data_IF_288342238276
#
_entry.id   IF_288342238276
#
_cell.length_a   1.000
_cell.length_b   1.000
_cell.length_c   1.000
_cell.angle_alpha   90.00
_cell.angle_beta   90.00
_cell.angle_gamma   90.00
#
_symmetry.space_group_name_H-M   'P 1'
#
loop_
_entity.id
_entity.type
_entity.pdbx_description
1 polymer ?
#
# COMPACT_ATOMS: atom_id res chain seq x y z
N UNK A 1 -17.11 -30.47 26.77
CA UNK A 1 -16.04 -30.64 25.81
C UNK A 1 -15.80 -29.38 24.94
N UNK A 2 -14.49 -28.83 25.43
CA UNK A 2 -14.05 -27.80 24.50
C UNK A 2 -14.14 -26.62 24.66
N UNK A 3 -14.19 -25.92 25.47
CA UNK A 3 -13.36 -25.03 25.88
C UNK A 3 -12.04 -24.36 25.87
N UNK A 4 -11.01 -24.25 25.07
CA UNK A 4 -9.50 -24.40 25.13
C UNK A 4 -8.63 -24.36 23.65
N UNK A 5 -9.17 -23.02 23.13
CA UNK A 5 -8.19 -22.54 22.04
C UNK A 5 -8.30 -21.17 21.85
N UNK A 6 -6.96 -20.76 22.20
CA UNK A 6 -6.09 -19.60 21.66
C UNK A 6 -6.73 -18.33 23.10
N UNK A 7 -5.96 -18.84 24.27
CA UNK A 7 -5.69 -17.62 25.00
C UNK A 7 -3.52 -17.66 24.80
N UNK A 8 -3.87 -16.76 23.69
CA UNK A 8 -2.77 -16.40 23.20
C UNK A 8 -2.55 -15.32 24.33
N UNK A 9 -1.62 -15.46 25.51
CA UNK A 9 -1.43 -14.77 26.26
C UNK A 9 -0.76 -13.46 25.66
N UNK A 10 -0.79 -12.49 25.09
CA UNK A 10 0.18 -11.10 25.46
C UNK A 10 0.04 -10.86 26.45
N UNK A 11 1.09 -11.73 27.15
CA UNK A 11 1.72 -10.75 27.99
C UNK A 11 3.42 -10.48 27.17
N UNK A 12 2.80 -9.22 26.72
CA UNK A 12 3.64 -8.28 25.92
C UNK A 12 3.91 -7.67 27.52
N UNK A 13 5.08 -8.05 28.23
CA UNK A 13 6.06 -7.07 28.90
C UNK A 13 6.17 -6.07 27.48
N UNK A 14 5.56 -4.81 27.60
CA UNK A 14 6.19 -3.80 26.96
C UNK A 14 7.58 -3.62 27.76
N UNK A 15 8.53 -3.94 26.90
CA UNK A 15 9.60 -3.18 27.24
C UNK A 15 9.52 -1.52 27.56
N UNK A 16 9.87 -1.70 29.00
CA UNK A 16 9.15 0.12 29.68
C UNK A 16 10.56 1.19 27.80
N UNK A 17 10.13 0.99 27.08
CA UNK A 17 10.74 1.94 26.59
C UNK A 17 10.92 2.96 26.47
N UNK A 18 12.54 2.83 27.12
CA UNK A 18 13.55 3.97 27.46
C UNK A 18 12.96 5.53 27.04
N UNK A 19 12.66 6.42 28.24
CA UNK A 19 11.95 7.09 28.39
C UNK A 19 12.17 8.20 27.10
N UNK A 20 11.70 8.16 25.85
CA UNK A 20 11.84 9.04 24.66
C UNK A 20 12.15 10.51 25.36
N UNK A 21 13.23 10.34 25.09
CA UNK A 21 13.93 11.56 25.23
C UNK A 21 13.57 12.51 24.07
N UNK A 22 12.54 13.45 24.21
CA UNK A 22 12.83 14.35 23.16
C UNK A 22 14.05 15.72 23.08
N UNK A 23 14.57 15.13 21.57
CA UNK A 23 15.49 16.06 21.25
C UNK A 23 17.09 15.31 20.42
N UNK A 24 16.50 13.68 20.38
CA UNK A 24 17.71 12.50 19.86
C UNK A 24 17.23 12.79 18.73
N UNK A 25 15.47 13.08 17.98
CA UNK A 25 15.46 13.11 16.83
C UNK A 25 14.21 14.25 16.09
N UNK A 26 15.03 15.17 15.93
CA UNK A 26 14.31 16.62 15.22
C UNK A 26 13.71 16.23 13.42
N UNK A 27 12.63 16.87 13.04
CA UNK A 27 12.81 17.47 11.68
C UNK A 27 13.94 18.19 11.22
N UNK A 28 14.34 18.17 9.66
CA UNK A 28 15.16 19.72 9.24
C UNK A 28 14.74 20.68 9.65
N UNK A 29 15.01 21.54 10.28
CA UNK A 29 14.70 23.30 10.47
C UNK A 29 14.73 23.76 9.64
N UNK A 30 15.33 23.86 8.20
CA UNK A 30 15.27 23.96 7.18
C UNK A 30 14.12 24.13 6.65
N UNK A 31 13.21 25.53 6.57
CA UNK A 31 11.89 25.41 5.97
C UNK A 31 12.23 25.65 4.11
N UNK A 32 13.26 25.40 3.90
CA UNK A 32 13.28 25.72 2.56
C UNK A 32 13.15 24.64 1.83
N UNK A 33 13.66 23.32 2.57
CA UNK A 33 13.56 21.81 1.85
C UNK A 33 12.56 21.68 1.39
N UNK A 34 12.35 20.21 0.48
CA UNK A 34 11.40 19.69 0.09
C UNK A 34 10.88 18.86 1.13
N UNK A 35 9.70 18.68 1.62
CA UNK A 35 8.76 17.92 2.73
C UNK A 35 9.85 16.60 3.11
N UNK A 36 9.96 15.33 1.96
CA UNK A 36 10.26 14.54 2.26
C UNK A 36 11.83 14.63 3.19
N UNK A 37 13.09 16.01 2.60
CA UNK A 37 13.86 15.92 3.55
C UNK A 37 13.98 16.61 4.57
N UNK A 38 12.94 16.82 4.81
CA UNK A 38 13.01 17.56 6.23
C UNK A 38 12.79 16.35 7.68
N UNK A 39 11.86 15.21 6.69
CA UNK A 39 11.62 13.94 7.71
C UNK A 39 12.65 13.02 7.79
N UNK A 40 14.05 13.42 6.71
CA UNK A 40 15.27 12.20 6.77
C UNK A 40 15.85 12.20 7.89
N UNK A 41 15.50 12.89 8.79
CA UNK A 41 16.83 12.70 9.98
C UNK A 41 15.90 11.73 10.94
N UNK A 42 14.52 11.82 10.93
CA UNK A 42 13.93 10.37 11.49
C UNK A 42 14.49 9.00 10.53
N UNK A 43 14.11 9.46 9.61
CA UNK A 43 14.45 7.67 9.08
C UNK A 43 16.56 7.36 9.43
N UNK A 44 16.92 8.52 9.29
CA UNK A 44 18.31 8.04 9.63
C UNK A 44 19.09 8.07 11.15
N UNK A 45 17.96 8.09 11.96
CA UNK A 45 18.17 8.08 12.91
C UNK A 45 17.70 6.22 13.47
N UNK A 46 16.68 5.24 12.47
CA UNK A 46 16.73 4.17 12.57
C UNK A 46 17.47 3.59 11.65
N UNK A 47 18.47 4.06 10.66
CA UNK A 47 18.93 3.67 9.21
C UNK A 47 19.54 2.52 9.42
N UNK A 48 20.16 1.47 10.40
CA UNK A 48 20.33 0.33 10.13
C UNK A 48 19.23 -0.71 10.24
N UNK A 49 18.21 -0.43 11.50
CA UNK A 49 17.15 -0.90 10.96
C UNK A 49 16.36 -1.44 9.37
N UNK A 50 16.30 0.19 8.80
CA UNK A 50 15.96 0.12 7.44
C UNK A 50 16.44 -0.32 6.75
N UNK A 51 18.13 -0.05 6.62
CA UNK A 51 19.20 -0.64 5.83
C UNK A 51 18.98 -2.71 5.84
N UNK A 52 18.85 -3.37 7.19
CA UNK A 52 18.56 -4.62 6.99
C UNK A 52 17.25 -4.18 6.84
N UNK A 53 16.17 -4.03 6.78
CA UNK A 53 14.67 -3.94 6.21
C UNK A 53 14.62 -4.35 4.46
N UNK A 54 15.53 -3.18 4.08
CA UNK A 54 15.60 -3.23 2.66
C UNK A 54 16.48 -4.69 2.35
N UNK A 55 17.79 -4.90 3.00
CA UNK A 55 18.21 -6.17 2.35
C UNK A 55 18.01 -7.35 2.80
N UNK A 56 16.85 -7.70 3.32
CA UNK A 56 16.16 -8.73 3.62
C UNK A 56 14.68 -7.98 2.10
N UNK A 57 14.14 -7.34 1.82
CA UNK A 57 13.71 -6.97 1.04
C UNK A 57 14.31 -7.22 -0.28
N UNK A 58 15.26 -6.94 -0.74
CA UNK A 58 15.99 -7.37 -2.00
C UNK A 58 16.52 -8.82 -2.10
N UNK A 59 17.01 -9.17 -0.87
CA UNK A 59 17.42 -10.97 -1.05
C UNK A 59 15.86 -11.76 -0.84
N UNK A 60 15.33 -11.21 -0.41
CA UNK A 60 13.85 -11.80 -0.62
C UNK A 60 13.06 -11.66 -2.41
N UNK A 61 13.28 -10.73 -2.79
CA UNK A 61 12.86 -10.63 -3.97
C UNK A 61 13.67 -11.32 -5.16
N UNK A 62 15.12 -10.97 -5.26
CA UNK A 62 16.53 -12.07 -5.74
C UNK A 62 15.75 -13.43 -5.56
N UNK A 63 15.32 -14.29 -4.51
CA UNK A 63 14.96 -15.46 -4.26
C UNK A 63 13.46 -15.66 -4.72
N UNK A 64 12.45 -14.61 -5.07
CA UNK A 64 10.93 -14.81 -5.75
C UNK A 64 11.63 -14.86 -6.94
N UNK A 65 12.68 -14.24 -7.60
CA UNK A 65 12.55 -13.86 -9.53
C UNK A 65 13.14 -14.68 -9.79
N UNK A 66 13.89 -15.62 -8.49
CA UNK A 66 15.23 -17.10 -9.62
C UNK A 66 13.65 -18.18 -9.40
N UNK A 67 12.76 -18.24 -8.76
CA UNK A 67 12.00 -19.25 -8.54
C UNK A 67 11.41 -19.98 -10.19
N UNK A 68 10.83 -18.84 -10.71
CA UNK A 68 10.41 -19.82 -11.94
C UNK A 68 11.54 -20.17 -13.29
N UNK A 69 12.74 -19.46 -12.82
CA UNK A 69 14.05 -20.27 -13.28
C UNK A 69 14.57 -21.27 -13.08
N UNK A 70 14.25 -21.89 -11.70
CA UNK A 70 14.54 -23.06 -10.65
C UNK A 70 13.32 -23.63 -11.84
N UNK A 71 12.32 -23.70 -11.45
CA UNK A 71 10.95 -24.25 -12.47
C UNK A 71 11.07 -24.58 -13.65
N UNK A 72 11.76 -23.62 -14.18
CA UNK A 72 11.80 -23.79 -15.98
C UNK A 72 13.09 -25.20 -15.76
N UNK A 73 13.60 -24.93 -15.31
CA UNK A 73 14.82 -26.52 -15.25
C UNK A 73 14.39 -27.51 -14.48
N UNK A 74 13.62 -27.30 -14.06
CA UNK A 74 13.22 -28.77 -13.12
C UNK A 74 12.26 -28.95 -14.46
N UNK A 75 11.38 -28.58 -14.99
CA UNK A 75 10.26 -28.98 -16.19
C UNK A 75 11.43 -29.70 -17.12
N UNK A 76 12.15 -28.84 -17.99
CA UNK A 76 12.57 -29.14 -18.97
C UNK A 76 13.71 -30.39 -18.50
N UNK A 77 14.77 -30.73 -17.65
CA UNK A 77 15.30 -31.95 -17.09
C UNK A 77 14.25 -32.95 -16.84
N UNK A 78 13.02 -33.14 -16.22
CA UNK A 78 12.09 -33.91 -16.14
C UNK A 78 11.43 -34.44 -17.79
N UNK A 79 11.09 -33.80 -18.42
CA UNK A 79 10.73 -34.09 -19.77
C UNK A 79 12.35 -34.92 -20.37
N UNK A 80 13.03 -34.67 -20.52
CA UNK A 80 14.15 -34.90 -20.87
C UNK A 80 14.69 -36.40 -20.50
N UNK A 81 14.37 -36.43 -19.14
CA UNK A 81 15.00 -37.64 -17.91
C UNK A 81 14.44 -37.92 -16.80
N UNK A 82 13.35 -38.79 -17.14
CA UNK A 82 11.94 -39.28 -16.17
C UNK A 82 12.33 -39.82 -15.12
N UNK A 83 13.82 -40.49 -15.09
CA UNK A 83 14.33 -41.35 -13.89
C UNK A 83 14.95 -41.00 -12.59
N UNK A 84 15.28 -39.66 -12.45
CA UNK A 84 16.68 -39.48 -11.49
C UNK A 84 16.68 -38.11 -11.13
N UNK A 85 16.32 -36.85 -11.85
CA UNK A 85 16.50 -35.34 -11.25
C UNK A 85 15.73 -34.82 -10.88
N UNK A 86 14.41 -35.26 -10.87
CA UNK A 86 13.58 -34.06 -10.02
C UNK A 86 13.35 -33.74 -8.68
N UNK A 87 14.17 -34.49 -7.91
CA UNK A 87 13.96 -34.80 -6.87
C UNK A 87 14.89 -33.52 -5.85
N UNK A 88 15.71 -33.49 -6.45
CA UNK A 88 17.27 -32.05 -6.27
C UNK A 88 16.32 -31.01 -6.44
N UNK A 89 15.38 -30.65 -7.34
CA UNK A 89 14.81 -29.55 -7.43
C UNK A 89 13.37 -28.86 -6.65
N UNK A 90 13.25 -30.19 -6.32
CA UNK A 90 11.74 -30.31 -5.49
C UNK A 90 12.48 -29.70 -4.04
N UNK A 91 13.26 -30.59 -3.44
CA UNK A 91 14.08 -29.43 -2.34
C UNK A 91 14.48 -28.44 -2.26
N UNK A 92 15.47 -27.74 -3.40
CA UNK A 92 15.50 -26.30 -3.72
C UNK A 92 14.43 -25.71 -3.84
N UNK A 93 13.36 -25.79 -4.54
CA UNK A 93 12.09 -25.26 -4.64
C UNK A 93 11.43 -25.01 -3.53
N UNK A 94 11.48 -25.98 -2.63
CA UNK A 94 11.15 -25.81 -1.06
C UNK A 94 11.52 -24.97 -0.06
N UNK A 95 13.40 -25.39 -0.20
CA UNK A 95 14.43 -24.40 0.62
C UNK A 95 14.23 -22.62 0.48
N UNK A 96 13.92 -22.77 -1.58
CA UNK A 96 13.68 -21.29 -1.72
C UNK A 96 12.32 -21.07 -1.34
N UNK A 97 11.04 -21.54 -1.64
CA UNK A 97 9.67 -20.83 -0.94
C UNK A 97 10.28 -21.33 1.04
N UNK A 98 10.59 -21.67 1.81
CA UNK A 98 11.11 -21.11 2.99
C UNK A 98 11.94 -20.56 3.28
N UNK A 99 13.02 -19.44 2.72
CA UNK A 99 13.96 -19.00 2.48
C UNK A 99 13.20 -17.59 2.26
N UNK A 100 11.91 -17.27 1.14
CA UNK A 100 11.53 -16.47 0.51
C UNK A 100 10.20 -15.88 1.67
N UNK A 101 9.62 -17.00 2.20
CA UNK A 101 8.97 -17.01 3.33
C UNK A 101 9.38 -16.00 4.76
N UNK A 102 10.53 -16.81 5.31
CA UNK A 102 11.54 -15.84 6.35
C UNK A 102 11.79 -14.44 6.23
N UNK A 103 12.75 -14.38 4.63
CA UNK A 103 12.77 -13.05 4.11
C UNK A 103 11.75 -12.19 4.21
N UNK A 104 10.71 -12.51 3.21
CA UNK A 104 9.60 -11.45 3.22
C UNK A 104 8.56 -11.15 4.52
N UNK A 105 8.46 -12.45 5.37
CA UNK A 105 8.15 -12.25 6.73
C UNK A 105 9.01 -11.10 7.51
N UNK A 106 10.32 -11.16 7.77
CA UNK A 106 11.14 -9.84 8.32
C UNK A 106 11.00 -9.11 7.76
N UNK A 107 11.63 -8.71 6.38
CA UNK A 107 11.33 -7.72 5.71
C UNK A 107 9.81 -6.71 6.15
N UNK A 108 8.66 -7.42 6.24
CA UNK A 108 7.31 -6.47 6.04
C UNK A 108 7.58 -5.95 7.86
N UNK A 109 7.63 -7.00 8.66
CA UNK A 109 6.97 -6.89 9.77
C UNK A 109 8.31 -5.66 10.40
N UNK A 110 9.68 -6.05 9.98
CA UNK A 110 10.61 -4.70 10.32
C UNK A 110 9.84 -3.51 9.65
N UNK A 111 9.56 -3.50 8.23
CA UNK A 111 8.89 -1.95 7.54
C UNK A 111 8.12 -1.69 8.52
N UNK A 112 6.82 -2.51 8.96
CA UNK A 112 5.61 -1.74 9.20
C UNK A 112 6.13 -1.45 10.96
N UNK A 113 7.26 -2.18 11.44
CA UNK A 113 7.21 -1.98 13.11
C UNK A 113 8.22 -0.40 12.94
N UNK A 114 9.27 -0.17 11.44
CA UNK A 114 9.88 1.00 11.60
C UNK A 114 8.77 2.35 11.26
N UNK A 115 7.60 2.11 10.81
CA UNK A 115 7.00 3.06 10.07
C UNK A 115 5.91 3.65 11.50
N UNK A 116 5.30 2.47 12.02
CA UNK A 116 4.92 2.75 13.59
C UNK A 116 5.82 3.16 14.39
N UNK A 117 7.37 3.27 14.35
CA UNK A 117 7.93 3.34 15.18
C UNK A 117 8.15 5.40 15.09
N UNK A 118 7.88 5.43 13.68
CA UNK A 118 8.59 7.11 13.56
C UNK A 118 6.81 7.56 13.48
N UNK A 119 5.75 6.97 13.54
CA UNK A 119 4.30 7.60 13.83
C UNK A 119 4.68 7.81 14.87
N UNK A 120 5.19 7.24 16.20
CA UNK A 120 4.73 7.63 17.76
C UNK A 120 6.06 8.93 17.80
N UNK A 121 7.53 8.91 16.70
CA UNK A 121 8.34 9.59 17.06
C UNK A 121 7.56 11.02 16.53
N UNK A 122 7.03 11.19 15.75
CA UNK A 122 6.39 12.37 15.50
C UNK A 122 5.02 12.90 15.86
N UNK A 123 4.35 11.91 16.46
CA UNK A 123 3.21 12.31 17.93
C UNK A 123 4.23 12.92 19.10
N UNK A 124 4.90 12.22 19.54
CA UNK A 124 6.07 12.75 20.48
C UNK A 124 6.07 13.94 20.13
N UNK A 125 7.15 14.59 19.05
CA UNK A 125 7.68 15.60 18.49
C UNK A 125 6.94 16.68 18.59
N UNK A 126 5.06 16.46 18.24
CA UNK A 126 4.20 17.68 18.02
C UNK A 126 3.61 17.48 19.30
N UNK A 127 3.27 16.72 20.08
CA UNK A 127 2.79 16.92 21.16
C UNK A 127 3.96 17.44 22.59
N UNK A 128 5.48 17.72 22.40
CA UNK A 128 6.61 18.20 23.23
C UNK A 128 6.42 19.72 22.82
N UNK A 129 6.16 19.59 20.98
CA UNK A 129 6.16 21.42 20.80
C UNK A 129 4.79 21.69 20.72
N UNK A 130 3.65 21.48 21.20
CA UNK A 130 2.64 22.07 21.63
C UNK A 130 2.92 22.15 22.94
N UNK A 131 3.36 21.78 24.02
CA UNK A 131 3.08 21.62 25.27
C UNK A 131 4.19 23.31 25.80
N UNK A 132 4.87 23.61 24.76
CA UNK A 132 5.70 24.92 24.37
C UNK A 132 4.96 26.23 23.87
N UNK A 133 4.01 25.79 23.59
CA UNK A 133 3.56 27.07 22.80
C UNK A 133 2.61 27.75 23.58
N UNK A 134 2.39 29.80 22.97
CA UNK A 134 1.98 30.44 23.76
C UNK A 134 0.79 30.33 23.77
N UNK A 135 0.09 30.40 24.61
CA UNK A 135 -1.63 30.67 25.04
C UNK A 135 -2.35 31.18 23.85
N UNK A 136 -1.69 32.73 23.20
CA UNK A 136 -2.54 32.83 21.70
C UNK A 136 -2.30 32.26 20.24
N UNK A 137 -1.58 30.97 20.56
CA UNK A 137 -1.94 29.96 19.91
C UNK A 137 -3.03 29.47 19.82
N UNK A 138 -3.32 28.99 20.98
CA UNK A 138 -4.38 28.33 21.33
C UNK A 138 -5.77 28.91 21.18
N UNK A 139 -5.93 30.02 21.04
CA UNK A 139 -6.67 31.26 20.56
C UNK A 139 -7.14 31.37 19.18
N UNK A 140 -6.06 30.72 18.26
CA UNK A 140 -6.58 31.33 16.82
C UNK A 140 -6.87 29.84 16.50
N UNK A 141 -6.04 28.66 16.65
CA UNK A 141 -6.46 27.17 16.48
C UNK A 141 -7.16 26.62 17.11
N UNK A 142 -8.30 25.65 16.29
CA UNK A 142 -9.25 25.20 17.06
C UNK A 142 -8.30 23.71 17.33
N UNK A 143 -8.70 23.42 18.85
CA UNK A 143 -8.53 21.89 19.48
C UNK A 143 -8.55 20.75 18.41
N UNK A 144 -9.37 20.81 17.70
CA UNK A 144 -10.21 19.51 16.96
C UNK A 144 -8.91 19.90 15.44
N UNK A 145 -8.20 20.60 15.18
CA UNK A 145 -7.60 20.76 13.77
C UNK A 145 -6.02 19.97 15.14
N UNK A 146 -5.60 20.54 15.96
CA UNK A 146 -4.95 20.22 16.54
C UNK A 146 -4.73 18.57 16.56
N UNK A 147 -6.12 17.92 17.17
CA UNK A 147 -5.95 16.67 17.04
C UNK A 147 -5.83 15.67 16.14
N UNK A 148 -6.52 16.40 14.90
CA UNK A 148 -6.61 15.31 13.34
C UNK A 148 -5.65 16.14 12.88
N UNK A 149 -4.23 16.53 13.45
CA UNK A 149 -3.32 16.96 12.80
C UNK A 149 -1.97 15.54 13.57
N UNK A 150 -2.53 16.00 14.67
CA UNK A 150 -1.95 14.73 14.95
C UNK A 150 -2.15 13.43 15.40
N UNK A 151 -3.27 12.95 14.99
CA UNK A 151 -3.48 11.48 14.41
C UNK A 151 -3.79 11.02 13.10
N UNK A 152 -4.44 11.80 12.56
CA UNK A 152 -4.74 11.92 10.29
C UNK A 152 -3.06 11.46 9.70
N UNK A 153 -3.40 13.30 9.82
CA UNK A 153 -1.64 13.81 8.89
C UNK A 153 -0.57 12.57 9.65
N UNK A 154 -0.21 12.44 10.51
CA UNK A 154 1.02 11.34 10.67
C UNK A 154 0.94 10.39 10.72
N UNK A 155 -0.16 9.89 10.00
CA UNK A 155 -1.04 8.23 9.74
C UNK A 155 -0.81 8.44 8.41
N UNK A 156 -1.27 9.68 7.91
CA UNK A 156 -1.06 9.35 6.27
C UNK A 156 0.49 9.45 6.37
N UNK A 157 1.51 9.93 6.65
CA UNK A 157 2.80 9.94 6.15
C UNK A 157 3.41 8.05 6.66
N UNK A 158 2.67 7.78 7.48
CA UNK A 158 3.38 6.72 8.53
C UNK A 158 2.84 5.51 7.21
N UNK A 159 1.51 5.60 6.16
CA UNK A 159 0.78 4.85 5.79
C UNK A 159 2.23 4.70 4.48
N UNK A 160 2.15 5.81 3.73
CA UNK A 160 3.96 5.99 2.62
C UNK A 160 4.65 5.18 3.04
N UNK A 161 5.26 5.38 4.65
CA UNK A 161 6.53 4.48 4.94
C UNK A 161 6.39 3.47 4.78
N UNK A 162 5.17 2.49 5.16
CA UNK A 162 5.01 1.47 4.88
C UNK A 162 5.07 0.77 3.45
N UNK A 163 3.97 1.52 2.78
CA UNK A 163 3.54 1.14 1.17
C UNK A 163 4.43 1.58 -0.04
N UNK A 164 5.28 2.31 0.35
CA UNK A 164 6.10 3.27 -0.58
C UNK A 164 7.39 2.36 -1.23
N UNK A 165 8.03 2.22 0.06
CA UNK A 165 8.78 0.62 -0.24
C UNK A 165 8.61 -0.39 -0.58
N UNK A 166 7.42 -0.89 -0.03
CA UNK A 166 6.43 -2.17 -0.96
C UNK A 166 6.47 -2.27 -2.08
N UNK A 167 6.14 -0.74 -2.36
CA UNK A 167 6.10 -0.47 -4.16
C UNK A 167 7.48 -0.59 -4.67
N UNK A 168 8.72 0.19 -4.33
CA UNK A 168 9.83 0.10 -4.95
C UNK A 168 10.18 -1.21 -5.25
N UNK A 169 10.06 -2.08 -3.92
CA UNK A 169 10.31 -3.62 -4.02
C UNK A 169 9.88 -4.19 -5.29
N UNK A 170 8.53 -3.51 -6.12
CA UNK A 170 7.02 -4.66 -6.79
C UNK A 170 8.06 -3.80 -8.28
N UNK A 171 8.72 -2.49 -7.76
CA UNK A 171 8.87 -2.10 -9.17
C UNK A 171 10.42 -2.76 -9.96
N UNK A 172 11.34 -2.82 -8.81
CA UNK A 172 12.30 -3.88 -8.99
C UNK A 172 12.15 -4.94 -9.42
N UNK A 173 11.14 -5.90 -8.82
CA UNK A 173 10.63 -6.96 -9.29
C UNK A 173 10.44 -7.07 -10.85
N UNK A 174 9.74 -6.00 -11.32
CA UNK A 174 9.32 -5.57 -12.67
C UNK A 174 10.31 -5.84 -13.71
N UNK A 175 11.71 -4.87 -12.80
CA UNK A 175 12.51 -4.73 -14.15
C UNK A 175 13.41 -6.20 -14.08
N UNK A 176 13.78 -6.39 -12.70
CA UNK A 176 13.99 -7.99 -12.62
C UNK A 176 13.47 -9.16 -13.56
N UNK A 177 12.31 -8.85 -13.15
CA UNK A 177 11.73 -10.28 -13.88
C UNK A 177 11.17 -10.20 -15.42
N UNK A 178 11.34 -8.49 -15.75
CA UNK A 178 11.71 -8.50 -17.44
C UNK A 178 13.03 -8.52 -18.08
N UNK A 179 14.32 -8.20 -17.36
CA UNK A 179 15.01 -8.88 -17.74
C UNK A 179 15.96 -10.21 -17.67
N UNK A 180 15.41 -11.11 -17.19
CA UNK A 180 15.21 -12.30 -16.93
C UNK A 180 14.46 -12.65 -18.26
N UNK A 181 13.51 -12.36 -18.55
CA UNK A 181 12.61 -13.53 -19.58
C UNK A 181 13.34 -12.44 -20.93
N UNK A 182 13.68 -11.21 -21.52
CA UNK A 182 14.66 -10.81 -22.09
C UNK A 182 16.14 -11.53 -22.38
N UNK A 183 16.06 -12.52 -21.28
CA UNK A 183 17.67 -13.07 -21.55
C UNK A 183 17.21 -14.50 -21.73
N UNK A 184 15.77 -15.00 -21.41
CA UNK A 184 15.19 -15.86 -22.43
C UNK A 184 15.38 -16.11 -23.96
N UNK A 185 14.02 -15.30 -24.03
CA UNK A 185 13.96 -14.75 -25.78
C UNK A 185 13.16 -13.54 -26.16
N UNK A 186 13.53 -12.74 -26.30
CA UNK A 186 13.50 -11.12 -26.62
C UNK A 186 12.18 -10.90 -27.28
N UNK A 187 12.11 -11.75 -28.25
CA UNK A 187 10.59 -11.24 -29.01
C UNK A 187 9.27 -11.94 -28.25
N UNK A 188 9.49 -12.73 -27.24
CA UNK A 188 8.38 -13.20 -26.29
C UNK A 188 8.40 -12.49 -25.13
N UNK A 189 9.39 -11.81 -24.87
CA UNK A 189 9.22 -11.58 -23.81
C UNK A 189 8.67 -9.66 -23.94
N UNK A 190 8.99 -9.19 -25.72
CA UNK A 190 8.47 -7.67 -25.85
C UNK A 190 6.85 -7.91 -25.74
N UNK A 191 6.64 -9.33 -26.66
CA UNK A 191 5.41 -9.41 -27.02
C UNK A 191 4.39 -9.56 -25.78
N UNK A 192 4.82 -10.26 -24.99
CA UNK A 192 4.57 -10.46 -23.40
C UNK A 192 3.78 -9.17 -22.87
N UNK A 193 4.88 -8.13 -22.85
CA UNK A 193 4.73 -6.99 -22.07
C UNK A 193 4.19 -5.58 -22.73
N UNK A 194 3.60 -5.90 -24.25
CA UNK A 194 3.26 -5.13 -24.94
C UNK A 194 1.97 -4.45 -24.64
N UNK A 195 1.14 -5.32 -23.81
CA UNK A 195 0.20 -4.46 -23.17
C UNK A 195 0.33 -4.17 -21.89
N UNK A 196 1.29 -4.02 -21.45
CA UNK A 196 1.44 -3.32 -19.83
C UNK A 196 1.37 -1.82 -20.09
N UNK A 197 1.78 -0.97 -21.04
CA UNK A 197 1.05 0.20 -20.83
C UNK A 197 -0.01 0.80 -20.90
N UNK A 198 -0.74 -0.28 -21.67
CA UNK A 198 -2.35 -0.19 -21.30
C UNK A 198 -2.98 -0.38 -20.17
N UNK A 199 -2.53 -1.04 -19.25
CA UNK A 199 -3.06 -0.97 -18.04
C UNK A 199 -2.57 0.13 -17.01
N UNK A 200 -1.56 0.86 -17.56
CA UNK A 200 -1.21 2.60 -16.78
C UNK A 200 -2.24 3.71 -17.34
N UNK A 201 -2.55 3.01 -18.74
CA UNK A 201 -3.80 4.11 -19.57
C UNK A 201 -5.19 4.43 -18.89
N UNK A 202 -5.25 2.60 -18.44
CA UNK A 202 -6.87 2.07 -18.03
C UNK A 202 -6.57 2.50 -16.73
N UNK A 203 -5.61 2.66 -15.84
CA UNK A 203 -5.73 2.98 -14.54
C UNK A 203 -5.63 4.47 -13.92
N UNK A 204 -5.21 5.49 -14.84
CA UNK A 204 -5.28 6.36 -14.84
C UNK A 204 -6.76 6.96 -15.57
N UNK A 205 -7.39 6.56 -16.71
CA UNK A 205 -8.86 6.89 -16.92
C UNK A 205 -9.55 6.51 -15.73
N UNK A 206 -9.41 5.25 -15.10
CA UNK A 206 -10.05 4.60 -14.44
C UNK A 206 -9.87 5.85 -13.22
N UNK A 207 -8.87 6.54 -12.39
CA UNK A 207 -8.78 6.92 -11.32
C UNK A 207 -9.60 8.83 -11.70
N UNK A 208 -9.41 9.53 -13.18
CA UNK A 208 -10.19 10.68 -13.38
C UNK A 208 -11.65 10.25 -13.05
N UNK A 209 -11.97 8.95 -13.10
CA UNK A 209 -13.59 8.60 -13.15
C UNK A 209 -14.15 8.31 -11.70
N UNK A 210 -13.59 7.20 -11.71
CA UNK A 210 -13.40 6.71 -10.02
C UNK A 210 -13.35 7.71 -8.51
N UNK A 211 -12.47 9.21 -8.82
CA UNK A 211 -11.96 9.96 -8.07
C UNK A 211 -12.76 10.51 -7.52
N UNK A 212 -13.59 11.61 -8.55
CA UNK A 212 -14.47 12.31 -8.17
C UNK A 212 -16.12 11.43 -7.97
N UNK A 213 -16.56 10.33 -8.11
CA UNK A 213 -17.28 9.97 -7.80
C UNK A 213 -17.33 9.30 -6.77
N UNK A 214 -16.10 9.04 -6.20
CA UNK A 214 -15.45 8.62 -4.67
C UNK A 214 -15.98 9.76 -3.65
N UNK A 215 -15.32 11.19 -4.08
CA UNK A 215 -15.52 12.47 -3.14
C UNK A 215 -16.91 12.91 -3.03
N UNK A 216 -18.02 12.64 -4.03
CA UNK A 216 -19.27 13.14 -3.97
C UNK A 216 -19.98 11.89 -2.90
N UNK A 217 -19.29 10.52 -3.17
CA UNK A 217 -20.07 9.75 -2.50
C UNK A 217 -19.81 9.85 -0.91
N UNK A 218 -18.54 10.46 -0.16
CA UNK A 218 -18.04 10.65 0.93
C UNK A 218 -19.13 12.16 0.98
N UNK A 219 -19.15 12.64 0.13
CA UNK A 219 -19.87 14.19 0.75
C UNK A 219 -21.75 13.69 0.85
N UNK A 220 -22.33 12.83 0.21
CA UNK A 220 -23.74 12.37 0.62
C UNK A 220 -23.32 11.33 1.93
N UNK A 221 -22.98 10.57 1.96
CA UNK A 221 -22.29 10.42 3.44
C UNK A 221 -22.11 11.13 4.81
N UNK A 222 -22.01 12.26 4.52
CA UNK A 222 -21.40 13.02 5.40
C UNK A 222 -22.80 14.00 5.66
N UNK A 223 -23.85 13.70 4.73
CA UNK A 223 -24.97 14.61 4.44
C UNK A 223 -25.80 13.65 5.56
N UNK A 224 -25.60 12.41 5.03
CA UNK A 224 -26.69 11.56 5.68
C UNK A 224 -26.61 11.60 7.16
N UNK A 225 -24.78 11.35 7.66
CA UNK A 225 -24.70 11.41 9.13
C UNK A 225 -24.92 12.77 9.51
N UNK A 226 -24.99 13.77 8.92
CA UNK A 226 -25.49 15.52 9.50
C UNK A 226 -27.71 14.93 10.02
N UNK A 227 -27.74 14.84 9.16
CA UNK A 227 -29.08 14.42 9.10
C UNK A 227 -29.89 13.15 10.29
N UNK A 228 -28.66 11.88 10.27
CA UNK A 228 -28.72 11.40 11.18
C UNK A 228 -28.75 12.18 13.18
N UNK A 229 -27.78 12.86 12.94
CA UNK A 229 -27.02 13.55 14.41
C UNK A 229 -27.84 14.93 14.76
N UNK A 230 -28.35 15.70 13.69
CA UNK A 230 -29.81 16.32 13.88
C UNK A 230 -30.67 16.04 14.33
N UNK A 231 -31.38 14.79 13.83
CA UNK A 231 -32.62 13.64 14.66
C UNK A 231 -32.52 13.51 15.88
N UNK A 232 -31.22 12.59 16.32
CA UNK A 232 -30.30 12.64 17.58
C UNK A 232 -30.43 13.37 18.73
N UNK A 233 -30.36 14.82 17.97
CA UNK A 233 -29.80 15.91 19.07
C UNK A 233 -31.36 16.51 19.40
N UNK A 234 -32.25 16.67 18.07
CA UNK A 234 -32.87 17.10 17.80
C UNK A 234 -34.77 16.06 18.75
N UNK A 235 -34.41 15.03 18.73
CA UNK A 235 -35.25 14.19 19.31
C UNK A 235 -36.57 14.84 19.96
N UNK A 236 -36.34 15.28 20.97
CA UNK A 236 -37.31 16.03 21.87
C UNK A 236 -38.77 16.75 20.68
N UNK A 237 -37.76 17.27 20.26
CA UNK A 237 -38.42 18.67 19.19
C UNK A 237 -39.39 17.86 18.40
N UNK A 238 -38.32 16.33 17.37
CA UNK A 238 -39.49 16.16 16.71
C UNK A 238 -40.13 15.15 17.43
N UNK A 239 -40.05 14.41 18.70
CA UNK A 239 -41.35 14.04 19.24
C UNK A 239 -42.74 14.89 19.54
N UNK A 240 -42.06 16.15 20.55
CA UNK A 240 -43.39 16.96 21.06
C UNK A 240 -43.79 17.65 19.28
N UNK A 241 -43.45 17.49 18.20
CA UNK A 241 -44.65 17.95 17.24
C UNK A 241 -44.70 17.18 16.01
N UNK A 242 -44.42 15.54 16.93
CA UNK A 242 -45.05 14.60 15.94
C UNK A 242 -44.79 13.98 14.77
N UNK A 243 -43.46 15.06 14.36
CA UNK A 243 -42.90 15.59 13.07
C UNK A 243 -41.59 14.09 12.39
N UNK A 244 -41.67 12.53 12.96
CA UNK A 244 -41.20 11.43 12.69
C UNK A 244 -41.03 11.08 11.40
N UNK A 245 -42.13 11.60 10.20
CA UNK A 245 -42.48 11.03 9.53
C UNK A 245 -42.01 12.06 8.09
N UNK A 246 -42.26 13.12 8.87
CA UNK A 246 -41.27 13.74 8.07
C UNK A 246 -39.61 13.96 8.04
N UNK A 247 -39.02 13.80 9.06
CA UNK A 247 -37.62 13.34 9.62
C UNK A 247 -37.33 12.18 8.57
N UNK A 248 -38.43 10.97 8.63
CA UNK A 248 -38.01 10.57 8.17
C UNK A 248 -38.16 10.12 6.62
N UNK A 249 -38.97 10.76 5.89
CA UNK A 249 -39.06 11.41 4.81
C UNK A 249 -37.80 11.91 4.13
N UNK A 250 -36.95 13.20 4.77
CA UNK A 250 -35.78 13.99 5.00
C UNK A 250 -33.99 12.67 4.35
N UNK A 251 -34.74 11.92 5.42
CA UNK A 251 -33.41 10.81 5.90
C UNK A 251 -33.56 10.02 4.65
N UNK A 252 -34.93 9.34 4.26
CA UNK A 252 -35.06 8.85 2.56
C UNK A 252 -34.47 9.29 1.48
N UNK A 253 -34.59 10.42 1.84
CA UNK A 253 -33.94 11.24 0.28
C UNK A 253 -32.75 11.36 0.44
N UNK A 254 -31.85 11.78 1.69
CA UNK A 254 -30.42 11.53 1.95
C UNK A 254 -29.87 9.97 1.62
N UNK A 255 -30.26 9.66 2.23
CA UNK A 255 -30.12 7.97 1.88
C UNK A 255 -30.57 7.53 0.33
N UNK A 256 -31.51 8.17 -0.02
CA UNK A 256 -31.81 7.82 -1.85
C UNK A 256 -30.30 8.39 -2.74
N UNK A 257 -30.05 9.71 -2.42
CA UNK A 257 -28.58 10.57 -2.73
C UNK A 257 -27.23 9.86 -2.64
N UNK A 258 -26.83 9.06 -1.02
CA UNK A 258 -26.09 8.49 -1.16
C UNK A 258 -26.01 7.13 -2.03
N UNK A 259 -27.17 6.57 -1.93
CA UNK A 259 -27.70 5.00 -2.78
C UNK A 259 -27.39 5.35 -4.36
N UNK A 260 -27.60 6.26 -4.78
CA UNK A 260 -27.07 6.59 -6.72
C UNK A 260 -25.71 6.93 -6.60
N UNK A 261 -25.16 7.56 -5.46
CA UNK A 261 -23.46 7.65 -5.82
C UNK A 261 -22.92 6.96 -5.19
N UNK A 262 -22.95 6.25 -4.52
CA UNK A 262 -22.44 5.18 -4.65
C UNK A 262 -22.64 3.68 -5.25
N UNK A 263 -23.76 3.85 -5.85
CA UNK A 263 -23.96 2.36 -6.93
C UNK A 263 -23.05 3.07 -8.24
N UNK A 264 -23.29 4.41 -8.76
CA UNK A 264 -22.14 5.12 -9.58
C UNK A 264 -20.87 4.22 -9.48
N UNK A 265 -20.68 4.79 -8.13
CA UNK A 265 -18.90 4.53 -7.47
C UNK A 265 -18.40 3.29 -8.12
N UNK A 266 -19.36 2.13 -7.67
CA UNK A 266 -19.22 1.09 -7.81
C UNK A 266 -19.67 0.47 -9.14
N UNK A 267 -20.46 1.05 -10.04
CA UNK A 267 -20.68 0.70 -11.57
C UNK A 267 -19.14 0.84 -12.18
N UNK A 268 -18.46 2.13 -11.89
CA UNK A 268 -17.38 2.76 -12.13
C UNK A 268 -16.21 1.78 -12.40
N UNK A 269 -16.37 1.17 -11.05
CA UNK A 269 -15.16 0.11 -10.88
C UNK A 269 -15.41 -0.79 -11.70
N UNK A 270 -16.45 -1.14 -11.81
CA UNK A 270 -16.88 -2.76 -12.08
C UNK A 270 -16.75 -2.77 -13.23
N UNK A 271 -16.68 -1.50 -14.14
CA UNK A 271 -16.20 -1.62 -15.78
C UNK A 271 -14.18 -1.58 -15.58
N UNK A 272 -13.77 -0.53 -14.74
CA UNK A 272 -12.33 -0.64 -14.97
C UNK A 272 -11.38 -1.67 -14.34
N UNK A 273 -11.67 -2.45 -13.35
CA UNK A 273 -11.00 -2.86 -12.38
C UNK A 273 -11.08 -4.31 -13.45
N UNK A 274 -12.02 -5.08 -13.97
CA UNK A 274 -11.92 -6.26 -15.01
C UNK A 274 -10.86 -6.55 -15.94
N UNK A 275 -11.42 -4.84 -16.77
CA UNK A 275 -10.06 -4.87 -17.93
C UNK A 275 -8.88 -4.63 -17.66
N UNK A 276 -8.76 -4.13 -16.76
CA UNK A 276 -7.38 -3.79 -16.16
C UNK A 276 -6.63 -5.51 -15.71
N UNK A 277 -7.52 -5.95 -15.06
CA UNK A 277 -7.06 -7.63 -14.85
C UNK A 277 -7.04 -8.31 -15.93
N UNK A 278 -7.60 -8.17 -17.26
CA UNK A 278 -7.53 -8.59 -18.47
C UNK A 278 -6.42 -8.83 -19.00
N UNK A 279 -5.48 -7.60 -18.83
CA UNK A 279 -4.50 -7.32 -20.26
C UNK A 279 -3.01 -8.74 -19.52
N UNK A 280 -3.22 -8.62 -17.90
CA UNK A 280 -2.29 -9.48 -17.71
C UNK A 280 -2.47 -11.32 -18.09
N UNK A 281 -3.66 -10.98 -18.13
CA UNK A 281 -4.29 -12.79 -18.48
C UNK A 281 -4.06 -12.65 -20.59
N UNK A 282 -4.23 -11.47 -21.06
CA UNK A 282 -3.86 -11.59 -22.70
C UNK A 282 -2.28 -12.02 -22.50
N UNK A 283 -1.70 -11.20 -22.11
CA UNK A 283 -0.50 -11.55 -21.95
C UNK A 283 0.30 -13.23 -21.90
N UNK A 284 -0.57 -13.53 -20.77
CA UNK A 284 -0.76 -15.07 -20.41
C UNK A 284 -0.88 -15.71 -21.58
N UNK A 285 -2.16 -15.14 -22.14
CA UNK A 285 -3.08 -15.72 -23.91
C UNK A 285 -1.83 -15.79 -24.96
N UNK A 286 -0.46 -14.65 -24.75
CA UNK A 286 0.40 -14.48 -25.87
C UNK A 286 1.06 -15.60 -25.51
N UNK A 287 1.68 -15.79 -24.29
CA UNK A 287 2.87 -16.49 -23.72
C UNK A 287 2.20 -17.94 -24.17
N UNK A 288 0.79 -18.43 -24.69
CA UNK A 288 0.66 -19.58 -24.81
C UNK A 288 0.47 -19.87 -26.02
N UNK A 289 0.09 -19.04 -26.60
CA UNK A 289 0.10 -18.91 -28.10
C UNK A 289 1.23 -19.16 -29.17
N UNK A 290 1.88 -17.88 -28.59
CA UNK A 290 3.18 -17.37 -29.23
C UNK A 290 4.60 -18.34 -29.03
N UNK A 291 4.47 -18.10 -27.54
CA UNK A 291 5.28 -19.39 -26.92
C UNK A 291 4.92 -20.49 -26.89
N UNK A 292 4.11 -21.23 -27.07
CA UNK A 292 3.60 -22.35 -27.41
C UNK A 292 3.93 -22.21 -29.06
N UNK A 293 4.02 -21.93 -29.82
CA UNK A 293 4.43 -22.29 -31.34
C UNK A 293 5.86 -22.12 -31.31
N UNK A 294 6.62 -21.36 -30.89
CA UNK A 294 8.30 -21.35 -30.55
C UNK A 294 8.45 -22.83 -29.77
N UNK A 295 7.75 -23.31 -28.73
CA UNK A 295 7.86 -24.90 -28.53
C UNK A 295 7.59 -25.56 -28.92
N UNK A 296 7.18 -26.05 -29.94
CA UNK A 296 6.86 -26.86 -31.28
C UNK A 296 7.42 -26.81 -32.14
N UNK A 297 8.16 -25.40 -32.79
CA UNK A 297 9.63 -25.13 -33.67
C UNK A 297 10.64 -25.91 -32.58
N UNK A 298 10.73 -26.31 -31.28
CA UNK A 298 11.81 -26.32 -30.54
C UNK A 298 12.71 -25.44 -30.35
N UNK A 299 12.37 -24.05 -30.40
CA UNK A 299 13.21 -22.48 -30.13
C UNK A 299 12.88 -22.83 -28.81
N UNK A 300 12.55 -23.17 -28.18
CA UNK A 300 12.02 -22.60 -26.63
C UNK A 300 11.83 -23.80 -25.60
N UNK A 301 11.91 -24.39 -24.48
CA UNK A 301 11.36 -25.64 -23.97
C UNK A 301 9.56 -25.05 -23.39
N UNK A 302 9.53 -26.28 -22.91
CA UNK A 302 8.01 -25.94 -22.09
C UNK A 302 7.99 -25.30 -20.77
N UNK A 303 9.35 -25.51 -20.11
CA UNK A 303 9.69 -24.99 -19.01
C UNK A 303 9.80 -23.71 -18.77
N UNK A 304 10.22 -23.04 -20.03
CA UNK A 304 10.00 -21.56 -20.22
C UNK A 304 8.74 -21.29 -20.69
N UNK A 305 7.39 -21.26 -21.04
CA UNK A 305 6.25 -21.22 -21.03
C UNK A 305 5.72 -20.76 -19.76
N UNK A 306 6.01 -22.05 -18.78
CA UNK A 306 6.24 -21.91 -17.66
C UNK A 306 6.50 -20.79 -16.34
N UNK A 307 7.87 -20.44 -17.03
CA UNK A 307 8.46 -19.10 -16.17
C UNK A 307 7.67 -18.12 -16.75
N UNK A 308 7.43 -17.87 -18.19
CA UNK A 308 6.65 -16.70 -18.74
C UNK A 308 5.97 -16.20 -18.30
N UNK A 309 4.74 -17.49 -17.78
CA UNK A 309 3.73 -17.21 -17.15
C UNK A 309 3.51 -16.72 -15.85
N UNK A 310 4.48 -17.32 -15.35
CA UNK A 310 4.63 -17.24 -13.65
C UNK A 310 5.60 -15.24 -13.83
N UNK A 311 6.17 -14.76 -14.74
CA UNK A 311 6.77 -13.35 -14.69
C UNK A 311 5.46 -12.71 -15.52
N UNK A 312 4.41 -12.80 -15.57
CA UNK A 312 3.49 -12.31 -16.51
C UNK A 312 2.50 -11.77 -15.17
N UNK A 313 2.39 -12.95 -14.43
CA UNK A 313 1.96 -12.19 -13.10
C UNK A 313 2.44 -11.27 -12.24
N UNK A 314 4.24 -11.50 -11.86
CA UNK A 314 4.80 -10.41 -11.03
C UNK A 314 5.11 -9.21 -11.43
N UNK A 315 4.84 -8.89 -13.16
CA UNK A 315 5.14 -7.95 -13.61
C UNK A 315 3.97 -7.04 -13.50
N UNK A 316 3.12 -7.26 -13.58
CA UNK A 316 1.61 -6.87 -13.20
C UNK A 316 1.37 -6.08 -11.76
N UNK A 317 2.05 -6.52 -11.07
CA UNK A 317 2.19 -6.21 -9.16
C UNK A 317 2.10 -4.43 -9.45
N UNK A 318 3.38 -4.14 -10.02
CA UNK A 318 3.39 -2.55 -9.29
C UNK A 318 2.92 -1.57 -9.96
N UNK A 319 2.07 -2.30 -11.14
CA UNK A 319 1.47 -1.35 -12.10
C UNK A 319 -0.24 -0.99 -10.88
N UNK A 320 -0.66 -2.48 -10.74
CA UNK A 320 -2.14 -2.32 -10.20
C UNK A 320 -1.62 -1.64 -8.63
N UNK A 321 -0.64 -1.92 -7.98
CA UNK A 321 -0.09 -0.49 -6.78
C UNK A 321 -0.35 0.77 -7.06
N UNK A 322 0.05 0.88 -8.57
CA UNK A 322 0.94 2.34 -8.31
C UNK A 322 0.39 3.57 -8.18
N UNK A 323 -1.15 3.29 -8.57
CA UNK A 323 -2.46 4.52 -8.59
C UNK A 323 -2.77 5.10 -6.82
N UNK A 324 -2.59 3.62 -5.58
CA UNK A 324 -2.72 3.39 -4.71
C UNK A 324 -1.47 4.24 -3.36
N UNK A 325 -0.56 3.42 -4.31
CA UNK A 325 0.62 4.62 -3.82
C UNK A 325 0.95 5.81 -4.14
N UNK A 326 0.79 7.02 -4.99
CA UNK A 326 0.99 8.12 -5.92
C UNK A 326 -0.38 8.90 -4.86
N UNK A 327 -1.91 8.14 -4.57
CA UNK A 327 -2.30 8.79 -3.89
C UNK A 327 -2.16 8.88 -2.20
N UNK A 328 -1.06 7.64 -1.57
CA UNK A 328 -0.87 8.18 0.02
C UNK A 328 0.33 9.40 -0.55
N UNK A 329 1.01 9.33 -1.88
CA UNK A 329 2.41 10.25 -1.72
C UNK A 329 1.58 11.70 -1.13
N UNK A 330 0.61 11.98 -2.28
CA UNK A 330 0.23 12.85 -2.75
C UNK A 330 -0.77 13.87 -1.20
N UNK A 331 -1.36 12.66 -0.40
CA UNK A 331 -1.93 12.93 1.13
C UNK A 331 -0.83 12.85 2.01
N UNK A 332 0.37 12.44 1.93
CA UNK A 332 1.62 12.39 2.63
C UNK A 332 2.10 13.71 2.88
N UNK A 333 2.07 14.21 0.99
CA UNK A 333 2.87 15.74 1.16
C UNK A 333 1.54 16.89 1.95
N UNK A 334 0.57 16.58 1.22
CA UNK A 334 -0.66 17.69 2.35
C UNK A 334 -0.42 17.72 3.89
N UNK A 335 -0.26 16.43 4.63
CA UNK A 335 -0.52 16.41 5.79
C UNK A 335 0.89 16.53 6.42
N UNK A 336 2.13 16.47 5.68
CA UNK A 336 3.51 17.11 6.22
C UNK A 336 3.40 18.69 6.32
N UNK A 337 3.28 18.98 4.93
CA UNK A 337 2.56 20.98 5.08
C UNK A 337 2.13 20.98 6.38
N UNK A 338 0.86 20.46 6.71
CA UNK A 338 0.12 20.95 7.93
C UNK A 338 0.84 20.72 8.98
N UNK A 339 1.86 19.51 9.47
CA UNK A 339 2.22 19.44 10.64
C UNK A 339 3.48 20.11 10.52
N UNK A 340 4.27 20.73 9.37
CA UNK A 340 5.40 21.51 9.49
C UNK A 340 4.84 23.11 10.12
N UNK A 341 3.78 23.20 9.59
CA UNK A 341 2.89 24.60 10.11
C UNK A 341 3.08 24.58 11.68
N UNK A 342 2.53 23.19 12.43
CA UNK A 342 2.52 23.47 13.64
C UNK A 342 4.11 23.48 14.60
N UNK A 343 5.06 22.74 13.75
CA UNK A 343 6.23 22.36 14.01
C UNK A 343 6.82 24.02 13.66
N UNK A 344 6.77 24.14 13.16
CA UNK A 344 7.67 25.57 12.54
C UNK A 344 6.92 26.88 12.93
N UNK A 345 6.00 27.30 13.94
CA UNK A 345 6.04 28.04 14.58
C UNK A 345 6.85 28.04 16.07
N UNK A 346 7.07 29.23 16.06
CA UNK A 346 8.46 29.86 17.14
C UNK A 346 7.48 29.28 18.68
N UNK A 347 8.36 28.70 19.56
CA UNK A 347 7.43 28.45 20.97
C UNK A 347 8.30 30.15 21.70
N UNK A 348 7.56 30.69 22.03
CA UNK A 348 7.53 32.48 22.59
C UNK A 348 8.17 32.10 23.94
N UNK A 349 8.38 31.01 25.10
CA UNK A 349 8.34 30.57 25.76
C UNK A 349 9.23 29.43 26.16
N UNK A 350 10.82 29.87 26.53
CA UNK A 350 12.27 29.27 25.69
C UNK A 350 12.17 28.42 26.90
#
# INVERSE_FOLDING_TARGET
MGRGFLRVRYRAAMPADPVHRPGATGIDPDRSKWWVRRLVPLLRARRTIFAVTMACGLVGLLVQVSVPMVLRRAIDVALDQPSGGLYGYVWVLLGMAVAAFGLRFTYRYLLFMTAYRIETDLRSLIYHHLTRLPFSFYDRVASGDVISRANSDIRSIQLLLAFGPLWALAATSFVMAFGLMLSIHVPLALATVAGMPLVYVLAQRMRDHVFPLSWVTQGRMAEVAMVVDENISGTRIVKSFAAEADQIAVLSRAAGRLRWSATALVDARARFNPAIEAIPRLGMAVVLLYGGWLAIDGQVGVGTLLAFSTYVIMISVPFRMLGFVLLQYQRAAASSMRIFEILDEDPVIR
#
